data_IF_422682741706
#
_entry.id   IF_422682741706
#
_cell.length_a   1.000
_cell.length_b   1.000
_cell.length_c   1.000
_cell.angle_alpha   90.00
_cell.angle_beta   90.00
_cell.angle_gamma   90.00
#
_symmetry.space_group_name_H-M   'P 1'
#
loop_
_entity.id
_entity.type
_entity.pdbx_description
1 polymer ?
#
# COMPACT_ATOMS: atom_id res chain seq x y z
N UNK A 1 3.40 4.40 14.03
CA UNK A 1 4.31 5.09 13.86
C UNK A 1 4.69 5.32 12.48
N UNK A 2 4.53 6.68 11.95
CA UNK A 2 5.13 7.37 11.00
C UNK A 2 6.27 6.71 10.30
N UNK A 3 6.43 6.29 8.70
CA UNK A 3 7.55 6.22 8.31
C UNK A 3 8.38 7.22 8.57
N UNK A 4 9.78 6.48 8.95
CA UNK A 4 11.00 7.22 8.26
C UNK A 4 11.10 7.20 7.20
N UNK A 5 11.94 8.40 6.73
CA UNK A 5 12.49 8.65 5.07
C UNK A 5 12.78 7.57 4.00
N UNK A 6 13.36 6.48 5.10
CA UNK A 6 14.56 5.49 4.39
C UNK A 6 13.49 3.84 4.56
N UNK A 7 12.36 4.10 5.45
CA UNK A 7 11.81 2.55 5.12
C UNK A 7 11.38 2.17 4.02
N UNK A 8 11.12 1.66 3.61
CA UNK A 8 10.56 0.97 1.54
C UNK A 8 9.16 0.73 2.06
N UNK A 9 8.58 0.78 1.39
CA UNK A 9 7.15 0.64 0.65
C UNK A 9 6.53 -0.30 -0.23
N UNK A 10 6.11 -0.86 -0.01
CA UNK A 10 4.78 -1.33 -1.20
C UNK A 10 3.89 -1.05 -1.56
N UNK A 11 3.90 -0.60 -3.34
CA UNK A 11 2.72 -0.11 -3.85
C UNK A 11 1.58 -1.15 -4.19
N UNK A 12 0.53 -1.09 -3.74
CA UNK A 12 -0.28 -2.54 -3.99
C UNK A 12 -1.57 -1.90 -3.71
N UNK A 13 -2.83 -3.03 -4.56
CA UNK A 13 -4.19 -2.77 -4.42
C UNK A 13 -4.43 -4.23 -4.20
N UNK A 14 -6.00 -4.10 -4.19
CA UNK A 14 -7.10 -5.23 -4.12
C UNK A 14 -7.12 -5.92 -5.74
N UNK A 15 -6.79 -6.68 -5.79
CA UNK A 15 -6.84 -7.26 -7.41
C UNK A 15 -8.18 -7.23 -7.93
N UNK A 16 -8.48 -6.82 -9.17
CA UNK A 16 -9.70 -6.15 -9.86
C UNK A 16 -11.09 -7.58 -9.82
N UNK A 17 -10.67 -8.76 -9.74
CA UNK A 17 -11.22 -9.73 -9.52
C UNK A 17 -12.37 -9.97 -8.38
N UNK A 18 -11.85 -9.49 -7.25
CA UNK A 18 -12.02 -9.62 -6.01
C UNK A 18 -13.35 -8.59 -5.51
N UNK A 19 -13.14 -6.96 -6.18
CA UNK A 19 -13.59 -6.37 -5.83
C UNK A 19 -14.18 -5.26 -6.77
N UNK A 20 -15.06 -4.26 -6.44
CA UNK A 20 -15.55 -3.19 -7.06
C UNK A 20 -14.58 -1.86 -7.70
N UNK A 21 -14.44 -1.40 -8.52
CA UNK A 21 -13.76 -0.11 -9.27
C UNK A 21 -13.64 0.85 -8.06
N UNK A 22 -14.31 0.94 -7.17
CA UNK A 22 -14.35 1.94 -5.69
C UNK A 22 -12.94 1.44 -5.05
N UNK A 23 -12.66 0.49 -4.59
CA UNK A 23 -12.00 -0.46 -4.30
C UNK A 23 -10.45 -0.62 -4.52
N UNK A 24 -10.74 -0.29 -6.06
CA UNK A 24 -9.30 -0.80 -6.18
C UNK A 24 -7.99 0.69 -6.06
N UNK A 25 -7.80 1.35 -5.37
CA UNK A 25 -7.38 2.34 -5.12
C UNK A 25 -6.02 2.08 -4.56
N UNK A 26 -4.37 2.50 -4.94
CA UNK A 26 -3.53 2.21 -4.81
C UNK A 26 -3.22 2.54 -3.53
N UNK A 27 -2.35 2.09 -2.57
CA UNK A 27 -2.30 1.84 -1.19
C UNK A 27 -0.83 1.61 -1.21
N UNK A 28 -0.10 2.33 -0.06
CA UNK A 28 1.18 2.22 0.46
C UNK A 28 1.55 1.33 1.67
N UNK A 29 2.06 0.08 1.65
CA UNK A 29 2.14 -0.46 2.74
C UNK A 29 3.61 -0.92 3.31
N UNK A 30 4.16 -0.70 4.75
CA UNK A 30 5.12 -0.68 5.07
C UNK A 30 5.82 -2.47 4.43
N UNK A 31 7.47 -2.35 3.94
CA UNK A 31 7.86 -3.70 4.08
C UNK A 31 7.88 -4.27 4.80
N UNK A 32 7.02 -5.79 4.99
CA UNK A 32 7.01 -6.59 6.41
C UNK A 32 8.81 -6.87 6.33
N UNK A 33 8.66 -6.79 7.67
CA UNK A 33 10.97 -7.04 7.84
C UNK A 33 11.03 -8.97 7.43
N UNK A 34 9.65 -9.32 8.02
CA UNK A 34 10.05 -10.99 7.62
C UNK A 34 8.57 -11.21 6.41
N UNK A 35 9.39 -11.80 5.41
CA UNK A 35 8.92 -12.26 4.57
C UNK A 35 7.25 -13.16 4.59
N UNK A 36 7.23 -13.11 5.64
CA UNK A 36 6.14 -14.37 5.71
C UNK A 36 5.04 -13.84 6.35
N UNK A 37 4.59 -12.67 6.53
CA UNK A 37 2.99 -12.14 6.55
C UNK A 37 2.50 -12.51 5.68
N UNK A 38 1.11 -12.67 5.81
CA UNK A 38 -0.04 -13.50 5.10
C UNK A 38 -0.86 -11.99 4.82
N UNK A 39 -0.81 -10.83 5.72
CA UNK A 39 -0.95 -9.58 5.84
C UNK A 39 -0.62 -8.35 5.38
N UNK A 40 -0.92 -7.03 4.59
CA UNK A 40 -0.10 -6.25 4.55
C UNK A 40 -0.87 -5.17 5.17
N UNK A 41 -0.13 -4.37 6.13
CA UNK A 41 -0.98 -3.56 6.64
C UNK A 41 -0.63 -1.74 6.00
N UNK A 42 -1.62 -1.53 5.13
CA UNK A 42 -1.11 -0.25 4.68
C UNK A 42 -1.24 1.11 5.73
N UNK A 43 -0.77 2.08 5.15
CA UNK A 43 -0.60 3.13 5.85
C UNK A 43 -2.12 3.97 6.64
N UNK A 44 -2.98 4.00 5.68
CA UNK A 44 -3.88 4.16 6.15
C UNK A 44 -4.86 3.21 6.68
N UNK A 45 -4.25 2.56 7.70
CA UNK A 45 -4.81 1.57 8.69
C UNK A 45 -5.51 0.03 7.33
N UNK A 46 -5.89 -0.38 6.44
CA UNK A 46 -6.23 -0.85 5.31
C UNK A 46 -5.95 -2.26 5.19
N UNK A 47 -6.61 -3.19 5.31
CA UNK A 47 -5.85 -4.62 5.67
C UNK A 47 -5.74 -5.28 4.40
N UNK A 48 -4.57 -5.49 3.70
CA UNK A 48 -4.60 -6.94 2.12
C UNK A 48 -4.17 -8.01 2.74
N UNK A 49 -4.73 -9.17 2.25
CA UNK A 49 -4.22 -10.23 2.42
C UNK A 49 -3.68 -10.34 1.15
N UNK A 50 -2.25 -10.96 1.47
CA UNK A 50 -1.29 -10.99 0.43
C UNK A 50 -1.84 -11.94 -0.89
N UNK A 51 -2.39 -12.92 -0.47
CA UNK A 51 -3.51 -13.84 -1.76
C UNK A 51 -4.14 -12.65 -2.61
N UNK A 52 -4.46 -11.89 -2.05
CA UNK A 52 -5.52 -11.27 -3.00
C UNK A 52 -5.04 -9.51 -3.54
N UNK A 53 -3.97 -9.14 -3.11
CA UNK A 53 -3.00 -8.13 -2.96
C UNK A 53 -2.73 -8.43 -4.49
N UNK A 54 -2.44 -7.32 -5.39
CA UNK A 54 -1.52 -7.11 -6.63
C UNK A 54 -0.49 -5.85 -6.17
N UNK A 55 0.59 -6.79 -6.31
CA UNK A 55 2.05 -5.44 -5.95
C UNK A 55 1.86 -4.29 -7.29
N UNK A 56 2.06 -3.53 -7.14
CA UNK A 56 1.93 -2.44 -8.30
C UNK A 56 3.68 -1.66 -8.44
N UNK A 57 4.41 -2.01 -10.08
CA UNK A 57 5.56 -1.40 -9.92
C UNK A 57 5.77 -0.09 -9.96
N UNK A 58 4.68 0.71 -10.29
CA UNK A 58 5.06 2.06 -9.76
C UNK A 58 2.95 2.54 -9.46
N UNK A 59 2.80 3.90 -9.12
CA UNK A 59 1.76 4.30 -9.03
C UNK A 59 0.73 4.35 -10.07
N UNK A 60 -0.43 3.24 -10.37
CA UNK A 60 -1.46 3.20 -11.02
C UNK A 60 -2.76 3.13 -10.62
N UNK A 61 -3.53 4.36 -11.54
CA UNK A 61 -4.90 4.35 -10.71
C UNK A 61 -5.06 5.24 -9.95
N UNK A 62 -6.05 5.40 -8.97
CA UNK A 62 -6.61 6.50 -8.25
C UNK A 62 -5.47 5.94 -6.74
N UNK A 63 -4.96 7.12 -6.33
CA UNK A 63 -4.10 6.93 -4.83
C UNK A 63 -5.40 6.86 -3.80
N UNK A 64 -4.98 6.07 -2.95
CA UNK A 64 -5.31 6.59 -1.42
C UNK A 64 -5.31 7.67 -1.04
N UNK A 65 -5.75 8.52 -0.58
CA UNK A 65 -4.88 10.02 -0.42
C UNK A 65 -4.58 10.02 0.94
N UNK A 66 -5.21 9.33 1.72
CA UNK A 66 -4.96 9.02 3.07
C UNK A 66 -3.37 8.54 3.28
N UNK A 67 -3.23 7.30 2.41
CA UNK A 67 -1.63 7.13 2.75
C UNK A 67 -0.50 7.98 1.90
N UNK A 68 -1.14 8.87 0.83
CA UNK A 68 -0.57 9.86 0.47
C UNK A 68 -0.08 10.90 1.29
N UNK A 69 -1.29 11.26 2.19
CA UNK A 69 -0.95 12.31 3.31
C UNK A 69 -0.07 11.57 4.52
N UNK A 70 0.13 10.42 4.13
CA UNK A 70 0.70 9.81 5.66
C UNK A 70 2.46 9.30 5.19
N UNK A 71 2.97 9.65 3.91
CA UNK A 71 4.72 9.54 3.76
C UNK A 71 4.69 11.14 4.27
N UNK A 72 6.37 10.87 4.23
CA UNK A 72 7.15 12.22 4.63
C UNK A 72 6.87 12.99 3.09
N UNK A 73 7.11 14.31 2.84
CA UNK A 73 7.49 14.67 1.73
C UNK A 73 9.13 14.11 1.19
N UNK A 74 9.08 14.22 0.00
CA UNK A 74 9.98 13.76 -1.08
C UNK A 74 11.07 15.02 -0.45
N UNK A 75 12.08 14.09 -0.76
CA UNK A 75 13.63 15.01 -0.50
C UNK A 75 14.17 15.77 -1.59
N UNK A 76 14.03 17.09 -1.84
CA UNK A 76 13.99 17.57 -2.83
C UNK A 76 15.67 17.65 -2.97
#
# INVERSE_FOLDING_TARGET
MPLDHTEPVLLVRKRGDLVGEWERSCHLAALPEDGTRSTLITLCGERIEVSTAELLPEPEGMPCVACLLSVPPPRG
#
